data_IF_437292385137
#
_entry.id   IF_437292385137
#
_cell.length_a   1.000
_cell.length_b   1.000
_cell.length_c   1.000
_cell.angle_alpha   90.00
_cell.angle_beta   90.00
_cell.angle_gamma   90.00
#
_symmetry.space_group_name_H-M   'P 1'
#
loop_
_entity.id
_entity.type
_entity.pdbx_description
1 polymer ?
#
# COMPACT_ATOMS: atom_id res chain seq x y z
N UNK A 1 -10.25 -8.69 9.74
CA UNK A 1 -8.94 -8.60 8.59
C UNK A 1 -8.51 -7.08 8.36
N UNK A 2 -7.21 -6.79 8.62
CA UNK A 2 -6.26 -5.48 8.41
C UNK A 2 -5.72 -5.75 7.20
N UNK A 3 -5.69 -4.74 6.60
CA UNK A 3 -5.25 -4.92 5.05
C UNK A 3 -3.79 -5.51 5.42
N UNK A 4 -3.08 -5.00 6.49
CA UNK A 4 -1.17 -4.78 6.82
C UNK A 4 -1.52 -6.89 6.81
N UNK A 5 -2.55 -7.34 7.28
CA UNK A 5 -2.08 -8.91 8.08
C UNK A 5 -2.16 -9.86 6.09
N UNK A 6 -2.74 -9.48 5.07
CA UNK A 6 -2.83 -9.47 3.56
C UNK A 6 -1.13 -9.91 3.50
N UNK A 7 -0.35 -8.83 3.63
CA UNK A 7 1.43 -8.28 2.97
C UNK A 7 1.92 -9.50 3.79
N UNK A 8 1.51 -9.68 5.46
CA UNK A 8 2.23 -10.38 6.41
C UNK A 8 2.18 -12.05 6.73
N UNK A 9 1.22 -12.17 5.84
CA UNK A 9 0.70 -13.77 5.79
C UNK A 9 0.45 -14.43 4.49
N UNK A 10 -0.46 -13.70 3.11
CA UNK A 10 -0.98 -14.18 2.05
C UNK A 10 0.54 -14.12 1.48
N UNK A 11 0.98 -13.13 1.44
CA UNK A 11 2.46 -12.70 0.21
C UNK A 11 3.12 -13.83 0.70
N UNK A 12 3.48 -14.20 1.85
CA UNK A 12 4.85 -15.65 2.11
C UNK A 12 3.38 -16.97 1.65
N UNK A 13 2.53 -16.53 1.99
CA UNK A 13 1.67 -18.23 1.87
C UNK A 13 1.60 -18.78 0.57
N UNK A 14 1.48 -17.66 -0.67
CA UNK A 14 1.50 -17.51 -2.16
C UNK A 14 2.89 -17.88 -2.44
N UNK A 15 3.86 -17.25 -2.31
CA UNK A 15 5.23 -17.61 -2.76
C UNK A 15 6.06 -19.11 -1.49
N UNK A 16 5.53 -19.63 -1.07
CA UNK A 16 5.71 -20.63 -0.18
C UNK A 16 4.96 -22.16 -1.14
N UNK A 17 3.71 -21.61 -1.36
CA UNK A 17 3.07 -22.62 -2.20
C UNK A 17 3.77 -22.45 -3.78
N UNK A 18 4.08 -21.83 -4.40
CA UNK A 18 4.68 -21.70 -5.49
C UNK A 18 6.25 -22.65 -5.22
N UNK A 19 7.02 -22.42 -4.25
CA UNK A 19 7.83 -23.05 -4.46
C UNK A 19 7.93 -24.50 -3.98
N UNK A 20 6.78 -25.21 -2.77
CA UNK A 20 6.80 -26.15 -2.69
C UNK A 20 5.62 -27.13 -2.43
N UNK A 21 4.81 -26.31 -2.63
CA UNK A 21 3.31 -27.15 -3.03
C UNK A 21 2.32 -26.33 -4.81
N UNK A 22 3.19 -26.37 -5.46
CA UNK A 22 3.33 -25.44 -6.59
C UNK A 22 1.49 -25.92 -7.32
N UNK A 23 1.18 -27.32 -7.46
CA UNK A 23 0.52 -27.67 -8.11
C UNK A 23 -1.14 -27.87 -7.12
N UNK A 24 -1.11 -27.06 -5.99
CA UNK A 24 -2.18 -27.20 -4.46
C UNK A 24 -3.13 -26.70 -5.43
N UNK A 25 -4.19 -26.84 -5.94
CA UNK A 25 -5.01 -25.90 -6.43
C UNK A 25 -5.61 -25.25 -4.95
N UNK A 26 -6.35 -26.08 -4.32
CA UNK A 26 -6.89 -25.55 -2.77
C UNK A 26 -6.13 -24.50 -1.84
N UNK A 27 -4.84 -24.96 -2.21
CA UNK A 27 -3.95 -23.55 -1.40
C UNK A 27 -4.04 -22.33 -2.49
N UNK A 28 -4.46 -22.08 -3.52
CA UNK A 28 -4.45 -20.85 -4.26
C UNK A 28 -5.97 -20.64 -4.78
N UNK A 29 -6.63 -21.14 -4.33
CA UNK A 29 -8.21 -21.26 -4.19
C UNK A 29 -8.09 -20.37 -2.54
N UNK A 30 -7.36 -20.53 -1.57
CA UNK A 30 -7.55 -19.94 -0.38
C UNK A 30 -6.50 -18.61 -0.45
N UNK A 31 -5.94 -18.73 -1.17
CA UNK A 31 -5.05 -17.38 -0.90
C UNK A 31 -6.11 -16.09 -1.52
N UNK A 32 -6.05 -16.80 -3.26
CA UNK A 32 -7.41 -15.90 -3.78
C UNK A 32 -8.98 -15.36 -2.86
N UNK A 33 -9.23 -16.16 -1.74
CA UNK A 33 -10.59 -15.83 -1.29
C UNK A 33 -10.11 -14.96 -0.17
N UNK A 34 -8.38 -14.96 0.57
CA UNK A 34 -8.24 -13.80 1.58
C UNK A 34 -8.35 -12.44 0.43
N UNK A 35 -7.69 -12.29 -0.53
CA UNK A 35 -7.88 -11.26 -1.32
C UNK A 35 -9.26 -10.47 -1.83
N UNK A 36 -9.77 -11.57 -2.41
CA UNK A 36 -11.96 -11.53 -2.70
C UNK A 36 -12.49 -10.84 -1.12
N UNK A 37 -12.30 -11.34 -0.22
CA UNK A 37 -12.58 -11.06 1.28
C UNK A 37 -12.43 -9.99 1.69
N UNK A 38 -10.68 -9.27 1.92
CA UNK A 38 -10.66 -8.10 2.10
C UNK A 38 -11.00 -7.04 1.48
N UNK A 39 -10.36 -7.32 -0.16
CA UNK A 39 -11.04 -6.39 -0.99
C UNK A 39 -12.61 -5.80 -0.73
N UNK A 40 -13.55 -6.93 -1.15
CA UNK A 40 -15.04 -6.86 -0.97
C UNK A 40 -15.19 -6.06 0.61
N UNK A 41 -14.45 -6.21 1.91
CA UNK A 41 -15.22 -5.76 2.76
C UNK A 41 -14.51 -4.38 3.24
N UNK A 42 -13.00 -4.11 2.39
CA UNK A 42 -12.84 -2.54 3.21
C UNK A 42 -13.05 -1.83 1.86
N UNK A 43 -12.96 -1.62 0.82
CA UNK A 43 -13.22 -1.00 -0.17
C UNK A 43 -13.85 -0.08 -0.42
N UNK A 44 -13.75 1.17 -0.26
CA UNK A 44 -14.67 2.42 -1.12
C UNK A 44 -14.75 3.15 -2.01
N UNK A 45 -15.66 2.38 -2.54
CA UNK A 45 -16.09 2.57 -4.22
C UNK A 45 -16.01 3.89 -4.63
N UNK A 46 -16.18 4.36 -3.92
CA UNK A 46 -16.41 6.50 -4.02
C UNK A 46 -14.35 6.89 -4.75
N UNK A 47 -13.52 6.59 -3.86
CA UNK A 47 -12.15 6.56 -4.04
C UNK A 47 -11.11 5.70 -4.90
N UNK A 48 -11.99 4.18 -4.84
CA UNK A 48 -11.34 2.84 -4.77
C UNK A 48 -10.02 2.60 -3.65
N UNK A 49 -10.12 3.10 -2.96
CA UNK A 49 -8.97 2.66 -1.62
C UNK A 49 -9.68 2.32 -0.78
N UNK A 50 -9.06 1.54 0.23
CA UNK A 50 -9.69 0.35 0.90
C UNK A 50 -9.54 1.00 2.43
N UNK A 51 -9.95 1.20 3.38
CA UNK A 51 -10.04 1.43 4.48
C UNK A 51 -9.08 0.36 5.21
N UNK A 52 -8.47 0.64 6.52
CA UNK A 52 -7.50 0.20 7.32
C UNK A 52 -8.29 -1.47 7.57
N UNK A 53 -9.15 -1.61 8.14
CA UNK A 53 -9.39 -3.18 8.11
C UNK A 53 -11.14 -3.44 8.23
N UNK A 54 -11.83 -4.67 8.65
CA UNK A 54 -13.30 -4.85 8.40
C UNK A 54 -13.13 -6.13 9.84
N UNK A 55 -14.24 -6.31 10.43
CA UNK A 55 -14.52 -7.65 11.13
C UNK A 55 -15.77 -7.89 11.00
N UNK A 56 -16.23 -9.14 10.78
CA UNK A 56 -17.17 -9.99 10.95
C UNK A 56 -17.80 -9.68 12.49
N UNK A 57 -18.68 -8.97 12.76
CA UNK A 57 -19.17 -9.02 13.96
C UNK A 57 -19.13 -7.68 14.22
N UNK A 58 -18.71 -7.78 15.57
CA UNK A 58 -18.81 -6.24 17.07
C UNK A 58 -17.21 -6.30 17.16
N UNK A 59 -16.50 -4.81 17.06
CA UNK A 59 -15.78 -4.59 17.59
C UNK A 59 -15.57 -3.02 17.85
N UNK A 60 -14.75 -2.42 18.67
CA UNK A 60 -14.61 -1.51 19.06
C UNK A 60 -14.44 0.17 18.18
N UNK A 61 -14.06 0.07 16.99
CA UNK A 61 -13.71 0.84 16.37
C UNK A 61 -14.67 0.24 15.42
N UNK A 62 -15.60 -0.58 14.98
CA UNK A 62 -15.94 -1.21 13.42
C UNK A 62 -16.93 -0.34 13.55
N UNK A 63 -17.62 0.05 12.32
CA UNK A 63 -18.76 0.58 11.92
C UNK A 63 -20.00 -0.67 12.26
N UNK A 64 -21.06 -0.68 12.96
CA UNK A 64 -21.86 -1.29 13.82
C UNK A 64 -23.02 -1.82 12.60
N UNK A 65 -22.87 -1.28 11.33
CA UNK A 65 -23.41 -2.00 9.88
C UNK A 65 -22.93 -2.53 8.90
N UNK A 66 -21.22 -2.19 8.92
CA UNK A 66 -20.43 -2.40 7.32
C UNK A 66 -19.68 -3.55 8.42
N UNK A 67 -19.36 -3.43 9.57
CA UNK A 67 -18.04 -3.57 9.95
C UNK A 67 -16.70 -3.02 10.23
N UNK A 68 -16.43 -2.45 9.28
CA UNK A 68 -15.33 -1.39 8.84
C UNK A 68 -14.45 -0.11 9.23
N UNK A 69 -13.52 -0.58 9.47
CA UNK A 69 -12.87 0.98 9.86
C UNK A 69 -13.25 2.38 9.44
N UNK A 70 -13.21 3.40 10.21
CA UNK A 70 -13.32 4.60 9.16
C UNK A 70 -12.69 4.92 8.36
N UNK A 71 -11.35 5.24 8.22
CA UNK A 71 -10.80 5.81 7.43
C UNK A 71 -9.25 4.65 6.86
N UNK A 72 -9.20 5.41 5.92
CA UNK A 72 -8.05 5.22 4.44
C UNK A 72 -6.64 5.41 5.08
N UNK A 73 -6.06 4.28 5.84
CA UNK A 73 -4.60 4.75 6.55
C UNK A 73 -3.68 4.44 5.40
N UNK A 74 -3.26 5.51 5.16
CA UNK A 74 -1.96 5.43 4.07
C UNK A 74 -1.16 3.97 4.43
N UNK A 75 -0.64 3.54 5.16
CA UNK A 75 0.65 2.36 5.14
C UNK A 75 -0.34 1.27 4.97
N UNK A 76 -1.41 1.10 5.85
CA UNK A 76 -2.68 0.41 5.33
C UNK A 76 -2.73 -0.59 4.12
N UNK A 77 -2.62 0.57 3.48
CA UNK A 77 -2.95 1.01 1.97
C UNK A 77 -2.03 0.73 1.59
N UNK A 78 -1.07 1.06 1.34
CA UNK A 78 0.98 0.29 1.58
C UNK A 78 1.08 -0.97 1.12
N UNK A 79 0.52 -1.43 2.20
CA UNK A 79 1.05 -2.74 2.61
C UNK A 79 -0.10 -3.73 1.87
N UNK A 80 -1.13 -3.37 1.06
CA UNK A 80 -2.09 -4.32 0.75
C UNK A 80 -1.64 -4.01 -0.81
N UNK A 81 -1.34 -3.11 -1.41
CA UNK A 81 -0.90 -2.73 -2.42
C UNK A 81 0.12 -3.56 -2.54
N UNK A 82 1.31 -3.46 -1.78
CA UNK A 82 2.47 -4.17 -2.32
C UNK A 82 1.67 -6.11 -2.37
N UNK A 83 1.03 -6.07 -1.36
CA UNK A 83 0.91 -7.65 -1.51
C UNK A 83 0.11 -8.37 -2.53
N UNK A 84 -0.81 -7.15 -3.59
CA UNK A 84 -1.40 -7.30 -4.33
C UNK A 84 -0.38 -7.94 -5.73
N UNK A 85 0.86 -6.52 -5.37
CA UNK A 85 1.82 -7.18 -6.41
C UNK A 85 2.93 -8.34 -5.93
N UNK A 86 3.34 -8.68 -4.92
CA UNK A 86 3.95 -9.52 -4.67
C UNK A 86 3.14 -10.91 -5.00
N UNK A 87 1.57 -10.83 -4.56
CA UNK A 87 1.08 -12.39 -4.65
C UNK A 87 1.09 -12.70 -6.70
N UNK A 88 1.03 -11.70 -7.62
CA UNK A 88 0.88 -11.63 -9.05
C UNK A 88 2.16 -12.39 -9.41
N UNK A 89 3.19 -12.12 -8.63
CA UNK A 89 4.49 -12.96 -8.91
C UNK A 89 4.52 -14.07 -8.90
N UNK A 90 3.65 -15.00 -8.31
CA UNK A 90 3.68 -16.34 -7.51
C UNK A 90 2.13 -17.21 -8.22
N UNK A 91 1.19 -16.78 -8.69
CA UNK A 91 -0.06 -16.76 -8.88
C UNK A 91 -0.05 -17.45 -9.94
N UNK A 92 -0.55 -18.97 -10.41
CA UNK A 92 -0.83 -19.15 -11.64
C UNK A 92 -1.87 -18.13 -12.51
N UNK A 93 -1.11 -18.16 -13.41
CA UNK A 93 -1.70 -17.42 -14.58
C UNK A 93 -2.96 -17.93 -15.07
N UNK A 94 -2.73 -19.32 -15.10
CA UNK A 94 -3.82 -20.31 -15.67
C UNK A 94 -5.14 -20.42 -14.69
N UNK A 95 -4.40 -19.99 -13.59
CA UNK A 95 -5.65 -20.11 -12.34
C UNK A 95 -7.27 -19.19 -12.76
N UNK A 96 -8.70 -19.64 -12.72
CA UNK A 96 -9.86 -18.86 -12.77
C UNK A 96 -9.51 -17.04 -12.15
N UNK A 97 -8.98 -16.95 -11.23
CA UNK A 97 -9.56 -16.10 -10.25
C UNK A 97 -7.66 -15.05 -10.45
N UNK A 98 -6.97 -15.06 -11.59
CA UNK A 98 -5.42 -14.16 -11.76
C UNK A 98 -5.87 -13.11 -12.38
N UNK A 99 -7.11 -12.94 -13.59
CA UNK A 99 -7.85 -11.73 -14.00
C UNK A 99 -8.35 -10.91 -12.63
N UNK A 100 -9.15 -11.52 -11.69
CA UNK A 100 -9.32 -10.97 -10.14
C UNK A 100 -8.39 -10.34 -9.46
N UNK A 101 -7.69 -10.66 -9.39
CA UNK A 101 -6.60 -10.52 -8.59
C UNK A 101 -5.64 -9.08 -9.28
N UNK A 102 -5.53 -9.43 -10.39
CA UNK A 102 -4.97 -8.35 -11.48
C UNK A 102 -6.17 -6.97 -11.68
N UNK A 103 -7.56 -7.15 -11.45
CA UNK A 103 -8.02 -6.01 -11.51
C UNK A 103 -8.17 -5.27 -10.34
N UNK A 104 -8.08 -5.83 -8.91
CA UNK A 104 -7.94 -5.16 -7.54
C UNK A 104 -6.73 -4.54 -7.56
N UNK A 105 -5.59 -5.40 -8.33
CA UNK A 105 -4.31 -4.56 -8.44
C UNK A 105 -4.70 -2.97 -9.07
N UNK A 106 -5.10 -3.22 -10.04
CA UNK A 106 -5.66 -1.82 -11.16
C UNK A 106 -6.42 -1.25 -10.27
N UNK A 107 -7.65 -1.01 -10.04
CA UNK A 107 -8.08 -0.78 -9.15
C UNK A 107 -7.85 0.22 -7.76
N UNK A 108 -6.36 -0.71 -7.25
CA UNK A 108 -5.67 0.41 -6.11
C UNK A 108 -5.09 1.06 -6.94
N UNK A 109 -4.26 0.80 -7.98
CA UNK A 109 -3.42 1.94 -8.33
C UNK A 109 -4.10 3.19 -9.09
N UNK A 110 -5.25 2.48 -9.78
CA UNK A 110 -5.84 4.19 -10.27
C UNK A 110 -6.37 4.75 -8.59
N UNK A 111 -6.87 4.30 -7.76
CA UNK A 111 -7.20 5.10 -6.65
C UNK A 111 -5.95 6.00 -5.77
N UNK A 112 -5.01 5.25 -6.06
CA UNK A 112 -3.59 5.91 -5.45
C UNK A 112 -3.12 6.96 -6.21
N UNK A 113 -3.19 6.94 -7.75
CA UNK A 113 -2.90 7.63 -8.73
C UNK A 113 -3.76 9.21 -8.34
N UNK A 114 -5.03 8.80 -8.51
CA UNK A 114 -5.94 10.34 -8.13
C UNK A 114 -5.86 10.71 -6.84
N UNK A 115 -5.39 9.77 -5.52
CA UNK A 115 -5.22 10.62 -4.20
C UNK A 115 -3.83 10.85 -4.10
N UNK A 116 -2.87 11.23 -5.52
CA UNK A 116 -1.49 11.39 -5.29
C UNK A 116 -1.78 13.04 -4.54
N UNK A 117 -1.31 13.67 -4.09
CA UNK A 117 -1.35 15.18 -3.34
C UNK A 117 -0.16 15.93 -4.58
N UNK A 118 -1.19 16.91 -5.13
CA UNK A 118 -0.55 17.43 -6.49
C UNK A 118 0.74 18.60 -6.34
N UNK A 119 0.28 18.93 -4.96
CA UNK A 119 1.90 20.18 -4.41
C UNK A 119 3.12 19.43 -4.07
N UNK A 120 3.27 18.19 -2.93
CA UNK A 120 4.11 17.36 -3.01
C UNK A 120 4.53 16.07 -3.08
N UNK A 121 3.82 15.73 -4.24
CA UNK A 121 3.88 14.65 -5.35
C UNK A 121 4.11 13.43 -4.68
N UNK A 122 3.57 13.31 -3.41
CA UNK A 122 3.51 11.92 -2.44
C UNK A 122 2.29 11.78 -1.39
N UNK A 123 1.63 10.94 -0.74
CA UNK A 123 0.35 11.00 0.05
C UNK A 123 0.34 10.94 1.53
N UNK A 124 -0.59 11.79 1.99
CA UNK A 124 -1.12 12.22 3.38
C UNK A 124 -1.15 10.62 3.89
N UNK A 125 -1.08 10.45 5.42
CA UNK A 125 -1.30 9.59 6.10
C UNK A 125 -2.64 8.89 6.47
N UNK A 126 -3.45 10.19 6.38
CA UNK A 126 -5.26 9.61 6.45
C UNK A 126 -5.50 10.15 4.68
N UNK A 127 -5.71 9.11 3.73
CA UNK A 127 -5.99 9.52 2.50
C UNK A 127 -7.40 9.60 1.97
N UNK A 128 -8.55 9.67 3.10
CA UNK A 128 -9.97 9.25 2.66
C UNK A 128 -10.81 10.70 2.92
N UNK A 129 -11.44 11.67 2.25
CA UNK A 129 -12.19 13.09 2.02
C UNK A 129 -12.92 13.23 3.37
N UNK A 130 -13.03 14.41 3.88
CA UNK A 130 -12.02 15.79 3.22
C UNK A 130 -10.60 15.77 4.95
N UNK A 131 -9.74 14.78 4.93
CA UNK A 131 -9.01 14.39 5.46
C UNK A 131 -7.68 14.74 4.92
N UNK A 132 -7.39 14.49 3.24
CA UNK A 132 -5.89 15.51 2.80
C UNK A 132 -5.85 16.82 3.25
N UNK A 133 -4.64 17.51 3.28
CA UNK A 133 -4.82 19.05 3.42
C UNK A 133 -5.26 19.33 4.11
N UNK A 134 -5.35 18.78 5.23
CA UNK A 134 -6.58 19.08 6.86
C UNK A 134 -4.69 19.50 7.79
N UNK A 135 -4.93 20.24 8.46
CA UNK A 135 -3.61 21.23 9.21
C UNK A 135 -3.38 20.16 10.19
N UNK A 136 -3.92 19.32 10.72
CA UNK A 136 -3.48 17.60 11.64
C UNK A 136 -3.17 17.32 11.00
N UNK A 137 -2.88 16.65 9.79
CA UNK A 137 -2.47 15.64 8.73
C UNK A 137 -1.33 16.28 8.52
N UNK A 138 -0.97 14.63 7.77
CA UNK A 138 0.72 14.86 7.27
C UNK A 138 0.89 13.76 6.07
N UNK A 139 1.82 14.40 5.19
CA UNK A 139 2.48 13.66 4.54
C UNK A 139 3.62 12.45 5.06
N UNK A 140 3.27 11.18 4.40
CA UNK A 140 4.18 10.06 5.46
C UNK A 140 4.59 9.15 4.57
N UNK A 141 5.86 8.90 4.85
CA UNK A 141 7.21 8.62 4.20
C UNK A 141 6.79 6.75 3.54
N UNK A 142 6.47 5.78 4.73
CA UNK A 142 6.11 5.01 4.62
C UNK A 142 5.34 4.62 3.44
N UNK A 143 4.32 5.16 3.33
CA UNK A 143 3.11 4.86 2.42
C UNK A 143 3.36 5.09 1.02
N UNK A 144 4.04 6.78 1.33
CA UNK A 144 4.55 6.80 -0.19
C UNK A 144 5.30 6.27 -0.74
N UNK A 145 6.10 5.36 -0.33
CA UNK A 145 7.10 4.09 -0.71
C UNK A 145 6.51 3.27 -1.01
N UNK A 146 5.36 2.87 -0.72
CA UNK A 146 5.04 1.56 -0.31
C UNK A 146 4.12 1.49 -2.17
N UNK A 147 3.96 2.67 -2.40
CA UNK A 147 2.96 3.21 -3.52
C UNK A 147 3.80 3.42 -4.67
N UNK A 148 5.06 4.03 -4.77
CA UNK A 148 5.66 4.16 -5.42
C UNK A 148 6.19 2.87 -5.71
N UNK A 149 7.06 2.12 -4.74
CA UNK A 149 7.47 0.99 -5.28
C UNK A 149 6.79 -0.29 -5.96
N UNK A 150 5.07 -0.19 -5.66
CA UNK A 150 3.87 -1.05 -6.47
C UNK A 150 3.75 -0.49 -7.54
N UNK A 151 3.97 1.18 -8.13
CA UNK A 151 3.78 1.75 -9.05
C UNK A 151 4.54 1.10 -10.36
N UNK A 152 6.55 1.47 -9.65
CA UNK A 152 6.92 0.95 -10.40
C UNK A 152 7.03 -0.38 -10.60
N UNK A 153 7.06 -1.21 -9.75
CA UNK A 153 6.77 -2.74 -10.27
C UNK A 153 5.61 -3.06 -11.01
N UNK A 154 4.77 -2.62 -10.79
CA UNK A 154 3.70 -2.46 -11.49
C UNK A 154 3.30 -2.76 -13.05
N UNK A 155 4.42 -1.00 -13.29
CA UNK A 155 4.82 -1.35 -14.88
C UNK A 155 5.91 -2.13 -15.35
N UNK A 156 6.90 -2.67 -14.36
CA UNK A 156 7.64 -3.38 -14.63
C UNK A 156 7.77 -5.16 -14.81
N UNK A 157 6.26 -5.36 -14.38
CA UNK A 157 5.55 -6.33 -14.56
C UNK A 157 4.91 -6.66 -15.61
N UNK A 158 4.21 -5.40 -16.26
CA UNK A 158 3.23 -5.49 -17.30
C UNK A 158 2.28 -5.74 -16.73
N UNK A 159 1.75 -4.85 -15.58
CA UNK A 159 0.27 -5.64 -14.75
C UNK A 159 -0.26 -3.79 -14.97
N UNK A 160 0.63 -2.79 -15.23
CA UNK A 160 0.09 -1.68 -15.19
C UNK A 160 0.48 -0.85 -16.10
N UNK A 161 -0.13 -0.54 -17.32
CA UNK A 161 -0.37 0.29 -18.64
C UNK A 161 1.05 1.41 -18.13
N UNK A 162 2.24 1.31 -19.00
CA UNK A 162 3.42 2.12 -18.95
C UNK A 162 3.18 3.49 -19.07
N UNK A 163 2.40 3.77 -20.33
CA UNK A 163 1.84 5.11 -20.73
C UNK A 163 0.89 5.78 -19.90
N UNK A 164 0.06 5.39 -19.09
CA UNK A 164 -0.66 5.67 -17.87
C UNK A 164 -0.13 6.07 -16.78
N UNK A 165 1.23 5.44 -16.28
CA UNK A 165 1.62 5.12 -14.64
C UNK A 165 2.91 5.31 -14.64
N UNK A 166 3.87 5.32 -15.94
CA UNK A 166 5.34 5.25 -15.58
C UNK A 166 5.89 6.71 -15.51
N UNK A 167 5.64 7.85 -16.03
CA UNK A 167 5.88 8.56 -15.55
C UNK A 167 5.35 9.44 -13.84
N UNK A 168 4.88 8.65 -14.22
CA UNK A 168 3.82 9.38 -12.38
C UNK A 168 4.65 8.62 -11.17
N UNK A 169 4.82 7.13 -11.88
CA UNK A 169 5.79 6.40 -10.34
C UNK A 169 7.22 7.35 -10.45
N UNK A 170 7.88 7.49 -11.40
CA UNK A 170 9.16 7.75 -11.77
C UNK A 170 9.13 9.26 -10.57
N UNK A 171 8.19 10.12 -11.10
CA UNK A 171 8.36 11.63 -10.42
C UNK A 171 7.87 11.20 -8.97
N UNK A 172 6.49 10.21 -8.70
CA UNK A 172 6.59 9.72 -6.83
C UNK A 172 7.66 9.40 -6.31
N UNK A 173 9.05 8.88 -7.31
CA UNK A 173 9.76 8.25 -6.50
C UNK A 173 10.93 9.80 -6.33
N UNK A 174 11.21 10.65 -7.19
CA UNK A 174 11.43 12.44 -6.80
C UNK A 174 11.49 13.21 -5.96
N UNK A 175 9.67 12.74 -5.97
CA UNK A 175 8.94 13.69 -4.96
C UNK A 175 9.21 12.90 -3.00
N UNK A 176 9.02 11.57 -3.67
CA UNK A 176 9.32 10.98 -2.19
C UNK A 176 11.21 11.15 -1.60
N UNK A 177 11.81 11.55 -2.27
CA UNK A 177 13.34 12.07 -1.79
C UNK A 177 13.19 13.40 -1.64
N UNK A 178 12.97 14.24 -2.53
CA UNK A 178 12.77 15.71 -2.02
C UNK A 178 12.10 15.62 -0.72
N UNK A 179 11.18 15.31 -0.34
CA UNK A 179 10.20 15.42 0.64
C UNK A 179 10.61 14.69 1.79
N UNK A 180 11.42 13.49 1.69
CA UNK A 180 11.68 12.83 3.11
C UNK A 180 12.70 12.24 3.02
N UNK A 181 14.27 12.67 2.33
CA UNK A 181 15.28 12.06 2.76
C UNK A 181 16.53 13.44 2.95
N UNK A 182 16.96 13.35 3.58
CA UNK A 182 17.94 14.37 4.56
C UNK A 182 19.66 13.60 4.32
N UNK A 183 20.50 14.43 3.63
CA UNK A 183 22.04 14.15 3.37
C UNK A 183 22.61 15.15 4.98
N UNK A 184 22.84 14.76 5.82
CA UNK A 184 23.60 15.18 6.76
C UNK A 184 25.32 15.46 6.62
N UNK A 185 26.09 16.37 6.92
CA UNK A 185 27.76 16.87 7.09
C UNK A 185 27.78 15.26 6.52
N UNK A 186 27.89 14.45 7.80
CA UNK A 186 28.65 13.08 7.94
C UNK A 186 28.35 12.55 6.54
N UNK A 187 27.50 12.64 5.71
CA UNK A 187 27.06 11.78 4.55
C UNK A 187 26.43 10.73 4.63
N UNK A 188 25.75 10.58 5.74
CA UNK A 188 24.51 9.88 6.37
C UNK A 188 23.08 10.28 5.34
N UNK A 189 22.17 9.28 5.27
CA UNK A 189 20.97 9.42 4.59
C UNK A 189 20.17 9.25 5.85
N UNK A 190 18.96 9.80 6.14
CA UNK A 190 17.62 10.09 6.85
C UNK A 190 16.83 9.74 6.21
N UNK A 191 16.10 8.92 6.34
CA UNK A 191 14.71 8.79 5.96
C UNK A 191 13.76 9.65 6.83
N UNK A 192 13.15 11.01 6.79
CA UNK A 192 12.06 11.30 7.82
C UNK A 192 10.37 11.14 7.58
N UNK A 193 9.95 11.56 8.18
CA UNK A 193 8.37 11.43 7.99
C UNK A 193 7.76 9.76 8.47
N UNK A 194 8.44 8.92 8.69
CA UNK A 194 7.86 7.79 8.58
C UNK A 194 6.89 7.80 10.19
N UNK A 195 5.70 7.57 9.94
CA UNK A 195 4.47 7.13 10.76
C UNK A 195 4.97 6.14 11.57
N UNK A 196 5.26 6.07 13.29
CA UNK A 196 5.46 5.18 14.02
C UNK A 196 4.54 3.72 13.95
N UNK A 197 3.43 3.54 14.50
CA UNK A 197 2.20 2.89 14.51
C UNK A 197 0.68 3.61 13.91
N UNK A 198 -0.17 2.49 14.14
CA UNK A 198 -1.68 2.49 14.14
C UNK A 198 -2.06 1.68 14.30
N UNK A 199 -3.10 1.51 15.21
CA UNK A 199 -3.82 0.18 15.24
C UNK A 199 -5.43 0.38 15.45
N UNK A 200 -6.07 -0.54 15.05
CA UNK A 200 -7.46 -0.54 15.23
C UNK A 200 -7.82 -0.56 16.66
N UNK A 201 -8.06 0.09 17.74
CA UNK A 201 -8.38 -0.16 19.37
C UNK A 201 -9.01 0.74 19.66
N UNK A 202 -9.36 1.31 20.35
CA UNK A 202 -10.65 2.03 21.32
C UNK A 202 -10.73 3.15 20.17
N UNK A 203 -9.80 3.94 19.90
CA UNK A 203 -9.85 5.39 19.43
C UNK A 203 -8.87 5.00 17.75
N UNK A 204 -10.05 5.25 16.77
CA UNK A 204 -9.57 5.20 15.47
C UNK A 204 -10.14 6.68 14.58
N UNK A 205 -10.27 7.45 15.37
CA UNK A 205 -10.99 9.11 14.75
C UNK A 205 -9.56 9.60 13.91
N UNK A 206 -9.78 10.40 13.07
CA UNK A 206 -8.60 10.97 12.25
C UNK A 206 -7.53 11.73 13.40
N UNK A 207 -8.02 12.00 14.24
CA UNK A 207 -7.01 12.50 15.59
C UNK A 207 -6.35 11.53 16.38
N UNK A 208 -6.67 10.28 16.22
CA UNK A 208 -5.64 9.26 16.03
C UNK A 208 -5.21 9.15 15.24
N UNK A 209 -5.17 8.79 14.24
CA UNK A 209 -4.32 8.43 12.89
C UNK A 209 -3.12 9.86 13.10
N UNK A 210 -3.42 11.06 13.09
CA UNK A 210 -3.05 12.27 12.53
C UNK A 210 -2.28 12.41 13.79
N UNK A 211 -2.63 12.46 14.88
CA UNK A 211 -1.30 12.10 16.22
C UNK A 211 0.12 11.41 16.18
N UNK A 212 -0.44 10.33 15.68
CA UNK A 212 0.91 9.34 15.48
C UNK A 212 1.73 10.14 15.36
N UNK A 213 2.73 9.79 16.29
CA UNK A 213 4.27 10.13 15.98
C UNK A 213 5.25 10.03 14.37
N UNK A 214 5.86 10.72 14.22
CA UNK A 214 6.63 10.34 13.08
C UNK A 214 8.52 9.65 13.47
N UNK A 215 8.83 9.08 12.71
CA UNK A 215 10.14 8.88 13.23
C UNK A 215 11.06 9.08 11.97
N UNK A 216 12.45 9.05 12.53
CA UNK A 216 13.66 9.38 11.59
C UNK A 216 13.80 7.87 11.49
N UNK A 217 14.40 7.35 10.58
CA UNK A 217 14.50 6.21 9.92
C UNK A 217 13.99 4.99 10.63
N UNK A 218 12.61 5.10 10.31
CA UNK A 218 11.74 4.16 10.95
C UNK A 218 11.94 2.77 9.90
N UNK A 219 11.18 1.69 10.90
CA UNK A 219 11.76 0.55 9.64
C UNK A 219 10.99 0.27 8.66
N UNK A 220 9.56 0.20 8.78
CA UNK A 220 8.28 0.40 8.49
C UNK A 220 8.36 0.98 7.15
N UNK A 221 9.42 2.18 7.05
CA UNK A 221 9.90 3.33 5.76
C UNK A 221 10.75 3.03 5.48
N UNK A 222 11.72 2.81 6.30
CA UNK A 222 13.60 2.44 5.14
C UNK A 222 13.44 1.14 4.82
N UNK A 223 12.61 -0.10 4.64
CA UNK A 223 12.51 -1.22 3.92
C UNK A 223 11.77 -0.62 2.87
N UNK A 224 10.63 -0.39 2.32
CA UNK A 224 10.14 0.09 1.26
C UNK A 224 10.36 1.33 0.50
N UNK A 225 11.32 2.00 1.13
CA UNK A 225 12.32 2.62 0.74
C UNK A 225 12.74 2.15 -0.21
N UNK A 226 14.08 1.59 0.19
CA UNK A 226 15.04 0.63 -0.43
C UNK A 226 14.40 -0.33 -1.69
N UNK A 227 13.29 -0.71 -1.09
CA UNK A 227 12.60 -1.40 -2.61
C UNK A 227 12.55 -0.24 -3.17
N UNK A 228 11.86 0.65 -3.37
CA UNK A 228 10.85 2.02 -4.10
C UNK A 228 12.78 2.69 -5.09
N UNK A 229 13.48 2.42 -4.60
CA UNK A 229 15.17 3.04 -4.85
C UNK A 229 15.46 1.89 -5.80
N UNK A 230 15.45 0.70 -5.47
CA UNK A 230 16.11 -0.35 -6.78
C UNK A 230 14.76 -0.79 -7.54
N UNK A 231 14.01 -0.35 -7.43
CA UNK A 231 13.33 -0.39 -8.78
C UNK A 231 12.77 1.04 -9.70
N UNK A 232 13.38 2.57 -8.97
CA UNK A 232 13.54 3.57 -9.60
C UNK A 232 14.56 3.38 -10.15
N UNK A 233 15.96 3.01 -9.54
CA UNK A 233 16.76 2.57 -10.46
C UNK A 233 17.32 1.62 -11.41
N UNK A 234 16.62 0.52 -11.95
CA UNK A 234 15.76 -0.23 -12.82
C UNK A 234 15.19 0.30 -14.22
N UNK A 235 14.67 1.36 -14.17
CA UNK A 235 13.93 2.38 -15.02
C UNK A 235 14.87 3.36 -15.41
N UNK A 236 15.93 3.81 -14.34
CA UNK A 236 16.06 4.80 -14.76
C UNK A 236 18.20 4.53 -15.43
N UNK A 237 18.19 3.20 -15.85
CA UNK A 237 19.12 2.74 -17.02
C UNK A 237 18.42 2.57 -18.00
N UNK A 238 17.32 2.60 -17.97
CA UNK A 238 16.68 2.46 -19.88
C UNK A 238 16.08 3.68 -20.39
N UNK A 239 16.76 4.69 -19.73
CA UNK A 239 16.77 6.18 -20.12
C UNK A 239 17.93 6.93 -21.05
#
# INVERSE_FOLDING_TARGET
MWLDGIYMADTFYARWTHLFDRDNETAWDDILLQYELIHTHTINETSGLHVHGWVEGEAPWADPETGRSPHVWGRAQGWYFMALVEVLQFFPTSHPGYDQLLGYLESVAQGLKEARDPESGVWWQAMDEPYPEREENFLESSASSMFTWGLLKGVDLGYLDRDDYLDTAQDAFVSLVDNFVEEPEDGSLILNGTVAEGILGNDVSFEYYSSRPTLENGQNGVGPFMLAAYEWETWARDA
#
